data_IF_309677629339
#
_entry.id   IF_309677629339
#
_cell.length_a   1.000
_cell.length_b   1.000
_cell.length_c   1.000
_cell.angle_alpha   90.00
_cell.angle_beta   90.00
_cell.angle_gamma   90.00
#
_symmetry.space_group_name_H-M   'P 1'
#
loop_
_entity.id
_entity.type
_entity.pdbx_description
1 polymer ?
#
# COMPACT_ATOMS: atom_id res chain seq x y z
N UNK A 1 -4.48 -12.82 -3.56
CA UNK A 1 -3.78 -11.30 -2.65
C UNK A 1 -2.95 -10.57 -3.34
N UNK A 2 -3.01 -9.52 -3.40
CA UNK A 2 -1.95 -8.71 -4.01
C UNK A 2 -1.44 -7.95 -2.91
N UNK A 3 0.23 -7.44 -3.03
CA UNK A 3 0.10 -6.84 -1.79
C UNK A 3 0.97 -5.37 -2.69
N UNK A 4 0.51 -4.39 -2.62
CA UNK A 4 0.58 -2.75 -3.55
C UNK A 4 2.32 -2.08 -2.41
N UNK A 5 3.23 -3.09 -2.08
CA UNK A 5 3.90 -2.07 -1.52
C UNK A 5 5.48 -2.75 -1.99
N UNK A 6 6.15 -1.97 -1.57
CA UNK A 6 7.88 -2.10 -1.97
C UNK A 6 8.26 -2.80 -0.29
N UNK A 7 7.80 -2.42 0.71
CA UNK A 7 8.59 -2.62 2.16
C UNK A 7 8.43 -4.01 2.23
N UNK A 8 10.33 -4.89 2.14
CA UNK A 8 10.38 -5.91 2.63
C UNK A 8 9.70 -6.95 4.45
N UNK A 9 9.31 -5.59 4.81
CA UNK A 9 9.29 -5.58 6.44
C UNK A 9 7.66 -6.14 5.91
N UNK A 10 6.71 -5.60 5.18
CA UNK A 10 4.94 -5.64 5.02
C UNK A 10 5.39 -7.26 4.16
N UNK A 11 6.07 -7.52 3.74
CA UNK A 11 6.26 -9.19 2.80
C UNK A 11 6.00 -9.72 3.91
N UNK A 12 7.55 -10.08 4.55
CA UNK A 12 7.40 -10.66 5.53
C UNK A 12 6.64 -11.22 6.68
N UNK A 13 5.99 -9.85 7.50
CA UNK A 13 4.72 -9.66 7.64
C UNK A 13 3.64 -10.71 7.51
N UNK A 14 3.07 -10.59 5.94
CA UNK A 14 2.20 -10.44 5.66
C UNK A 14 2.50 -12.81 5.56
N UNK A 15 4.02 -12.68 5.30
CA UNK A 15 4.28 -14.17 4.60
C UNK A 15 4.37 -15.29 6.09
N UNK A 16 4.89 -14.33 7.47
CA UNK A 16 4.27 -14.91 8.93
C UNK A 16 3.28 -15.26 9.32
N UNK A 17 1.91 -14.12 8.61
CA UNK A 17 0.57 -14.60 8.96
C UNK A 17 -0.02 -15.34 7.95
N UNK A 18 0.76 -16.42 7.04
CA UNK A 18 0.58 -17.36 6.15
C UNK A 18 0.21 -17.07 5.15
N UNK A 19 0.31 -15.81 4.34
CA UNK A 19 -0.97 -15.53 3.87
C UNK A 19 0.08 -15.73 1.90
N UNK A 20 -0.22 -15.85 1.40
CA UNK A 20 0.81 -16.01 -0.12
C UNK A 20 0.09 -14.98 -1.11
N UNK A 21 0.71 -14.08 -1.16
CA UNK A 21 0.63 -12.84 -2.23
C UNK A 21 1.84 -12.36 -3.07
N UNK A 22 1.14 -12.16 -3.92
CA UNK A 22 2.14 -11.44 -5.34
C UNK A 22 2.20 -9.54 -4.81
N UNK A 23 3.93 -9.62 -5.05
CA UNK A 23 4.21 -8.03 -4.57
C UNK A 23 4.07 -7.13 -5.93
N UNK A 24 3.50 -6.27 -5.83
CA UNK A 24 3.26 -5.38 -7.11
C UNK A 24 3.58 -3.88 -6.56
N UNK A 25 4.51 -3.46 -6.87
CA UNK A 25 4.64 -1.44 -6.09
C UNK A 25 4.24 -0.45 -7.24
N UNK A 26 3.42 -0.32 -6.11
CA UNK A 26 2.72 1.15 -7.28
C UNK A 26 4.12 1.81 -7.54
N UNK A 27 3.66 2.98 -8.75
CA UNK A 27 4.74 3.90 -8.83
C UNK A 27 3.38 5.28 -8.67
N UNK A 28 3.31 5.70 -7.30
CA UNK A 28 2.28 6.67 -7.05
C UNK A 28 3.49 7.86 -6.69
N UNK A 29 2.69 9.17 -6.88
CA UNK A 29 3.46 10.38 -6.05
C UNK A 29 2.45 10.35 -4.64
N UNK A 30 3.02 10.36 -3.89
CA UNK A 30 3.55 10.41 -1.71
C UNK A 30 3.50 11.82 -1.74
N UNK A 31 3.58 13.21 -2.19
CA UNK A 31 3.75 14.08 -2.00
C UNK A 31 2.35 14.52 -0.69
N UNK A 32 2.99 14.92 0.46
CA UNK A 32 2.34 15.91 0.99
C UNK A 32 1.11 17.14 0.79
N UNK A 33 -0.15 16.92 1.52
CA UNK A 33 -0.74 18.27 0.73
C UNK A 33 -0.89 19.24 2.36
N UNK A 34 -0.71 20.79 1.88
CA UNK A 34 -0.88 21.89 3.28
C UNK A 34 -1.95 21.24 3.69
N UNK A 35 -1.79 21.24 4.83
CA UNK A 35 -2.31 21.07 6.21
C UNK A 35 -3.16 19.99 6.34
N UNK A 36 -2.16 18.68 5.69
CA UNK A 36 -2.66 17.70 5.77
C UNK A 36 -1.95 17.24 6.92
N UNK A 37 -3.05 15.98 7.94
CA UNK A 37 -2.84 15.58 8.95
C UNK A 37 -2.14 14.22 8.67
N UNK A 38 -0.85 13.90 9.64
CA UNK A 38 -0.40 12.29 9.42
C UNK A 38 -1.50 11.32 9.01
N UNK A 39 -2.65 11.39 10.14
CA UNK A 39 -3.78 10.38 9.52
C UNK A 39 -4.01 10.50 8.33
N UNK A 40 -4.71 11.40 7.53
CA UNK A 40 -5.04 11.82 6.56
C UNK A 40 -4.11 11.25 5.34
N UNK A 41 -2.73 12.04 5.39
CA UNK A 41 -1.84 11.66 4.72
C UNK A 41 -1.13 9.96 4.44
N UNK A 42 -1.78 8.92 5.78
CA UNK A 42 -1.22 7.56 5.55
C UNK A 42 -2.55 7.00 4.89
N UNK A 43 -3.93 7.54 5.37
CA UNK A 43 -4.74 7.16 4.57
C UNK A 43 -5.17 7.48 2.95
N UNK A 44 -4.61 8.22 2.69
CA UNK A 44 -4.85 8.42 1.11
C UNK A 44 -3.92 8.35 0.39
N UNK A 45 -2.48 8.16 1.26
CA UNK A 45 -1.49 7.14 0.18
C UNK A 45 -1.60 5.88 0.17
N UNK A 46 -1.93 4.96 1.40
CA UNK A 46 -1.82 3.92 1.01
C UNK A 46 -3.69 3.48 0.36
N UNK A 47 -4.50 4.36 -0.13
CA UNK A 47 -5.71 4.42 -0.78
C UNK A 47 -5.20 4.79 -2.22
N UNK A 48 -3.87 5.29 -2.67
CA UNK A 48 -3.90 5.92 -3.95
C UNK A 48 -2.76 4.58 -5.07
N UNK A 49 -1.90 4.14 -3.57
CA UNK A 49 -0.89 3.33 -4.04
C UNK A 49 -1.91 1.65 -4.09
N UNK A 50 -2.89 1.73 -3.42
CA UNK A 50 -4.14 0.49 -3.85
C UNK A 50 -4.56 0.53 -4.94
N UNK A 51 -5.36 1.50 -5.41
CA UNK A 51 -5.86 1.79 -6.79
C UNK A 51 -5.20 1.94 -7.77
N UNK A 52 -3.64 2.20 -7.96
CA UNK A 52 -3.05 2.53 -9.00
C UNK A 52 -2.13 0.64 -9.44
N UNK A 53 -2.80 -0.02 -8.35
CA UNK A 53 -2.12 -1.62 -8.75
C UNK A 53 -3.22 -2.26 -9.14
N UNK A 54 -4.55 -2.06 -8.47
CA UNK A 54 -5.95 -2.50 -8.86
C UNK A 54 -6.01 -3.36 -10.05
N UNK A 55 -6.15 -1.83 -11.14
CA UNK A 55 -6.42 -1.98 -12.40
C UNK A 55 -5.27 -3.11 -13.13
N UNK A 56 -4.15 -3.57 -12.85
CA UNK A 56 -3.04 -4.60 -13.17
C UNK A 56 -3.56 -5.67 -12.60
N UNK A 57 -4.33 -6.18 -11.71
CA UNK A 57 -5.15 -7.03 -11.02
C UNK A 57 -6.40 -7.43 -11.21
N UNK A 58 -7.19 -7.46 -12.37
CA UNK A 58 -8.39 -7.78 -12.59
C UNK A 58 -8.91 -8.63 -11.44
N UNK A 59 -9.83 -8.94 -11.22
CA UNK A 59 -10.60 -9.91 -9.86
C UNK A 59 -9.68 -10.51 -8.68
N UNK A 60 -8.35 -9.72 -8.28
CA UNK A 60 -7.88 -10.10 -7.25
C UNK A 60 -7.95 -9.10 -6.22
N UNK A 61 -8.10 -9.04 -4.87
CA UNK A 61 -7.89 -8.61 -3.86
C UNK A 61 -6.62 -7.63 -3.52
N UNK A 62 -6.39 -6.01 -3.75
CA UNK A 62 -5.46 -5.59 -3.37
C UNK A 62 -4.84 -5.08 -2.09
N UNK A 63 -3.70 -5.39 -1.16
CA UNK A 63 -3.87 -4.83 -0.19
C UNK A 63 -2.32 -3.62 0.15
N UNK A 64 -2.73 -2.17 0.43
CA UNK A 64 -1.18 -1.66 1.26
C UNK A 64 -1.91 -0.96 2.37
N UNK A 65 -0.46 -0.55 3.08
CA UNK A 65 -0.58 -0.37 4.34
C UNK A 65 0.50 1.44 4.24
N UNK A 66 -0.02 2.45 4.55
CA UNK A 66 0.98 3.13 5.02
C UNK A 66 1.83 3.60 6.57
N UNK A 67 2.57 4.22 6.76
CA UNK A 67 2.62 4.89 7.82
C UNK A 67 3.70 5.71 8.27
N UNK A 68 3.04 6.85 8.71
CA UNK A 68 4.09 8.24 9.05
C UNK A 68 4.58 8.24 10.47
N UNK A 69 5.43 8.66 10.71
CA UNK A 69 6.23 9.17 12.32
C UNK A 69 5.95 10.46 12.55
N UNK A 70 5.07 10.64 13.67
CA UNK A 70 4.79 11.89 14.20
C UNK A 70 5.71 12.39 15.47
#
# INVERSE_FOLDING_TARGET
>A
LVLASSSPRRKLLLAQAGLVLVVDAPRVDEGDLPGETARDFVLRVARKKAHAVSPRHPGRAVLDADTAVV
#
